data_IF_029539062786
#
_entry.id   IF_029539062786
#
_cell.length_a   1.000
_cell.length_b   1.000
_cell.length_c   1.000
_cell.angle_alpha   90.00
_cell.angle_beta   90.00
_cell.angle_gamma   90.00
#
_symmetry.space_group_name_H-M   'P 1'
#
loop_
_entity.id
_entity.type
_entity.pdbx_description
1 polymer ?
#
# COMPACT_ATOMS: atom_id res chain seq x y z
N UNK A 1 22.63 1.02 -4.39
CA UNK A 1 22.75 0.47 -2.60
C UNK A 1 23.81 0.71 -1.80
N UNK A 2 23.57 1.36 -0.65
CA UNK A 2 24.72 1.33 0.30
C UNK A 2 24.79 -0.01 0.61
N UNK A 3 26.28 -0.47 0.45
CA UNK A 3 27.18 -1.68 1.40
C UNK A 3 27.81 -1.61 1.81
N UNK A 4 28.78 -2.70 2.53
CA UNK A 4 29.77 -2.11 3.35
C UNK A 4 30.75 -2.92 2.63
N UNK A 5 31.95 -2.55 2.80
CA UNK A 5 32.99 -2.56 1.65
C UNK A 5 33.55 -3.53 3.07
N UNK A 6 35.22 -4.48 3.25
CA UNK A 6 35.76 -4.93 3.35
C UNK A 6 37.34 -4.77 3.10
N UNK A 7 38.16 -4.13 3.17
CA UNK A 7 39.74 -3.61 2.62
C UNK A 7 40.42 -4.83 3.41
N UNK A 8 40.52 -6.01 2.88
CA UNK A 8 41.09 -6.81 3.08
C UNK A 8 42.54 -7.13 3.04
N UNK A 9 42.83 -6.07 2.91
CA UNK A 9 44.53 -5.70 2.45
C UNK A 9 45.02 -5.35 4.02
N UNK A 10 44.06 -4.48 4.60
CA UNK A 10 43.89 -3.94 6.10
C UNK A 10 43.95 -4.75 7.06
N UNK A 11 43.35 -6.16 6.97
CA UNK A 11 42.58 -7.14 7.90
C UNK A 11 44.23 -8.24 8.34
N UNK A 12 43.80 -7.69 9.64
CA UNK A 12 45.06 -9.00 10.26
C UNK A 12 43.95 -9.57 11.26
N UNK A 13 44.76 -10.96 11.79
CA UNK A 13 43.82 -11.61 12.41
C UNK A 13 43.69 -11.24 14.21
N UNK A 14 44.02 -10.09 14.06
CA UNK A 14 43.67 -9.22 15.96
C UNK A 14 42.36 -8.43 15.76
N UNK A 15 42.31 -7.19 14.31
CA UNK A 15 41.51 -6.79 13.90
C UNK A 15 40.33 -7.50 13.05
N UNK A 16 40.37 -8.82 12.82
CA UNK A 16 39.40 -9.53 12.47
C UNK A 16 38.50 -9.77 13.75
N UNK A 17 39.21 -10.62 15.09
CA UNK A 17 38.76 -10.38 16.42
C UNK A 17 38.02 -9.61 17.06
N UNK A 18 38.46 -8.66 16.74
CA UNK A 18 37.54 -7.18 17.01
C UNK A 18 36.82 -6.76 16.27
N UNK A 19 37.19 -6.91 15.50
CA UNK A 19 35.27 -6.79 14.49
C UNK A 19 34.21 -7.78 14.62
N UNK A 20 34.48 -9.39 14.60
CA UNK A 20 33.38 -10.31 14.94
C UNK A 20 33.11 -9.26 16.57
N UNK A 21 33.89 -9.05 17.79
CA UNK A 21 33.28 -8.91 19.04
C UNK A 21 32.45 -8.03 18.99
N UNK A 22 32.69 -7.25 18.12
CA UNK A 22 32.28 -5.61 18.00
C UNK A 22 30.74 -5.87 17.67
N UNK A 23 30.53 -7.12 16.48
CA UNK A 23 29.25 -6.72 15.51
C UNK A 23 28.06 -7.40 16.46
N UNK A 24 27.26 -6.59 16.95
CA UNK A 24 25.78 -7.29 18.09
C UNK A 24 25.17 -8.25 16.87
N UNK A 25 25.27 -8.53 16.34
CA UNK A 25 24.60 -9.39 15.33
C UNK A 25 25.02 -10.73 14.86
N UNK A 26 26.73 -11.13 15.45
CA UNK A 26 26.86 -11.92 15.01
C UNK A 26 27.84 -12.14 13.14
N UNK A 27 27.24 -11.21 12.46
CA UNK A 27 27.22 -11.32 11.07
C UNK A 27 28.60 -10.86 10.57
N UNK A 28 29.98 -11.05 11.23
CA UNK A 28 31.27 -10.68 10.89
C UNK A 28 32.23 -12.07 11.51
N UNK A 29 32.69 -12.48 10.21
CA UNK A 29 33.53 -13.87 10.82
C UNK A 29 34.80 -14.13 9.81
N UNK A 30 36.05 -14.30 10.67
CA UNK A 30 37.25 -14.34 10.14
C UNK A 30 37.06 -16.21 9.57
N UNK A 31 37.68 -16.46 7.75
CA UNK A 31 37.89 -17.49 7.56
C UNK A 31 38.90 -17.55 6.60
N UNK A 32 40.40 -18.46 6.94
CA UNK A 32 41.39 -18.12 6.26
C UNK A 32 42.14 -16.88 5.71
N UNK A 33 41.87 -15.90 7.02
CA UNK A 33 42.69 -14.86 6.68
C UNK A 33 41.35 -13.60 6.08
N UNK A 34 40.38 -13.99 5.58
CA UNK A 34 39.50 -13.40 4.81
C UNK A 34 38.48 -13.02 5.76
N UNK A 35 37.97 -11.85 5.57
CA UNK A 35 37.24 -11.20 6.69
C UNK A 35 35.49 -11.27 5.78
N UNK A 36 34.92 -11.90 6.62
CA UNK A 36 33.22 -11.87 5.92
C UNK A 36 32.47 -10.99 6.28
N UNK A 37 31.51 -10.29 5.54
CA UNK A 37 30.12 -9.79 6.22
C UNK A 37 29.21 -10.91 5.76
N UNK A 38 28.54 -11.68 6.65
CA UNK A 38 27.21 -12.38 6.29
C UNK A 38 25.87 -12.12 5.91
N UNK A 39 24.73 -12.40 5.20
CA UNK A 39 23.39 -11.75 5.39
C UNK A 39 22.74 -11.84 6.59
N UNK A 40 23.15 -11.76 7.89
CA UNK A 40 22.90 -11.38 9.28
C UNK A 40 22.75 -10.11 9.18
N UNK A 41 23.90 -9.74 8.48
CA UNK A 41 24.19 -7.66 8.23
C UNK A 41 22.92 -6.94 8.83
N UNK A 42 23.16 -6.56 9.37
CA UNK A 42 21.52 -5.09 9.72
C UNK A 42 21.96 -3.90 9.12
N UNK A 43 23.20 -3.59 8.49
CA UNK A 43 23.97 -2.72 8.12
C UNK A 43 23.76 -1.57 9.27
N UNK A 44 23.93 -1.34 10.51
CA UNK A 44 23.82 -0.75 11.60
C UNK A 44 25.33 -0.14 11.53
N UNK A 45 25.96 0.19 11.20
CA UNK A 45 26.65 0.72 10.67
C UNK A 45 28.19 1.33 11.85
N UNK A 46 28.05 0.22 12.80
CA UNK A 46 28.85 -0.02 14.18
C UNK A 46 30.30 -0.39 13.82
N UNK A 47 30.66 -1.45 13.16
CA UNK A 47 31.78 -2.26 12.24
C UNK A 47 32.49 -0.35 11.44
N UNK A 48 31.90 -0.08 11.10
CA UNK A 48 31.92 1.42 10.34
C UNK A 48 32.90 2.46 11.01
N UNK A 49 31.75 2.61 12.51
CA UNK A 49 32.19 3.88 13.09
C UNK A 49 33.03 3.66 14.27
N UNK A 50 33.17 2.56 14.77
CA UNK A 50 33.96 2.25 16.13
C UNK A 50 35.11 0.93 15.62
N UNK A 51 34.92 0.26 14.34
CA UNK A 51 36.49 -0.30 14.27
C UNK A 51 37.29 0.21 13.72
N UNK A 52 38.26 -0.13 13.27
CA UNK A 52 39.66 0.35 12.93
C UNK A 52 39.60 0.76 11.62
N UNK A 53 39.79 2.02 11.53
CA UNK A 53 39.74 3.15 10.50
C UNK A 53 40.15 2.22 9.05
N UNK A 54 39.48 2.67 7.97
CA UNK A 54 39.60 1.86 6.43
C UNK A 54 39.85 0.45 5.87
N UNK A 55 39.48 -0.51 7.92
CA UNK A 55 39.35 -1.47 7.25
C UNK A 55 37.70 -2.22 6.85
N UNK A 56 36.46 -1.36 7.74
CA UNK A 56 35.45 -1.66 7.25
C UNK A 56 34.74 -0.14 6.70
N UNK A 57 34.47 -0.29 5.52
CA UNK A 57 33.98 1.34 4.80
C UNK A 57 32.52 0.82 4.12
N UNK A 58 31.97 1.77 4.69
CA UNK A 58 30.69 2.22 4.39
C UNK A 58 30.49 3.32 2.29
N UNK A 59 30.42 2.26 1.63
CA UNK A 59 30.12 2.95 0.37
C UNK A 59 28.52 2.97 0.27
N UNK A 60 28.27 3.67 0.26
CA UNK A 60 27.16 4.56 -0.80
C UNK A 60 27.57 4.20 -2.57
N UNK A 61 26.99 3.96 -2.90
CA UNK A 61 27.00 3.48 -4.48
C UNK A 61 26.06 4.63 -4.90
N UNK A 62 26.81 5.25 -5.14
CA UNK A 62 26.07 6.56 -6.40
C UNK A 62 25.71 5.35 -7.30
N UNK A 63 24.79 5.08 -7.22
CA UNK A 63 24.00 4.43 -8.43
C UNK A 63 24.38 5.88 -9.24
N UNK A 64 25.49 6.01 -10.17
CA UNK A 64 25.48 6.86 -10.67
C UNK A 64 24.57 8.13 -11.72
N UNK A 65 24.51 9.12 -11.47
CA UNK A 65 23.31 10.27 -12.43
C UNK A 65 21.95 9.69 -13.12
N UNK A 66 21.74 7.98 -12.71
CA UNK A 66 20.13 8.00 -12.77
C UNK A 66 19.08 8.57 -12.25
N UNK A 67 19.24 10.05 -11.32
CA UNK A 67 18.16 10.59 -10.79
C UNK A 67 17.59 11.00 -12.15
N UNK A 68 16.21 10.60 -11.64
CA UNK A 68 14.90 11.03 -12.28
C UNK A 68 14.75 12.35 -12.18
N UNK A 69 15.00 12.96 -13.75
CA UNK A 69 14.36 14.75 -14.03
C UNK A 69 12.77 15.14 -13.01
N UNK A 70 12.55 14.97 -11.51
CA UNK A 70 11.17 15.53 -11.38
C UNK A 70 10.23 16.20 -11.89
N UNK A 71 11.11 17.21 -12.32
CA UNK A 71 10.41 18.22 -13.68
C UNK A 71 9.62 17.71 -14.26
N UNK A 72 9.84 16.71 -14.64
CA UNK A 72 9.33 16.11 -15.94
C UNK A 72 7.90 15.12 -15.39
N UNK A 73 7.74 14.94 -14.17
CA UNK A 73 6.96 14.23 -12.99
C UNK A 73 5.81 15.33 -12.63
N UNK A 74 5.04 15.80 -12.70
CA UNK A 74 3.98 16.23 -12.04
C UNK A 74 2.82 15.70 -11.67
N UNK A 75 1.78 16.14 -11.11
CA UNK A 75 0.70 15.74 -10.08
C UNK A 75 1.19 14.16 -9.20
N UNK A 76 0.01 14.27 -8.63
CA UNK A 76 -0.59 13.16 -7.85
C UNK A 76 -1.81 12.56 -8.44
N UNK A 77 -1.93 11.24 -9.11
CA UNK A 77 -2.87 10.07 -9.42
C UNK A 77 -3.18 9.65 -8.81
N UNK A 78 -4.89 9.44 -8.48
CA UNK A 78 -5.27 8.44 -8.19
C UNK A 78 -6.04 7.13 -9.08
N UNK A 79 -5.86 5.91 -8.54
CA UNK A 79 -6.31 4.98 -9.47
C UNK A 79 -7.71 4.73 -8.85
N UNK A 80 -8.84 4.92 -10.43
CA UNK A 80 -10.29 4.83 -9.20
C UNK A 80 -10.48 3.56 -9.59
N UNK A 81 -11.02 2.62 -8.52
CA UNK A 81 -11.59 1.56 -8.52
C UNK A 81 -13.14 1.41 -8.63
N UNK A 82 -13.55 0.66 -9.74
CA UNK A 82 -14.89 0.26 -9.66
C UNK A 82 -15.57 -1.07 -8.60
N UNK A 83 -16.44 -0.73 -7.80
CA UNK A 83 -17.15 -1.84 -7.47
C UNK A 83 -18.50 -2.20 -8.15
N UNK A 84 -18.69 -2.49 -8.96
CA UNK A 84 -19.85 -2.52 -9.96
C UNK A 84 -20.03 -1.11 -10.59
N UNK A 85 -21.51 -0.90 -10.36
CA UNK A 85 -21.64 0.26 -10.86
C UNK A 85 -21.47 1.61 -10.42
N UNK A 86 -20.46 1.21 -9.11
CA UNK A 86 -20.60 2.38 -8.26
C UNK A 86 -18.53 2.55 -8.33
N UNK A 87 -18.24 3.77 -7.74
CA UNK A 87 -16.77 3.97 -7.54
C UNK A 87 -16.52 3.77 -6.05
N UNK A 88 -15.72 2.62 -5.59
CA UNK A 88 -15.29 1.60 -4.98
C UNK A 88 -15.02 3.04 -3.65
N UNK A 89 -15.52 3.44 -2.47
CA UNK A 89 -15.33 4.39 -1.73
C UNK A 89 -13.79 4.09 -1.36
N UNK A 90 -13.04 4.11 -1.14
CA UNK A 90 -11.75 4.04 -0.93
C UNK A 90 -11.07 5.03 -2.03
N UNK A 91 -11.28 4.70 -3.23
CA UNK A 91 -10.55 5.76 -4.32
C UNK A 91 -11.15 7.60 -3.81
N UNK A 92 -12.34 7.49 -3.19
CA UNK A 92 -12.79 8.73 -3.13
C UNK A 92 -11.91 9.27 -1.83
N UNK A 93 -11.80 8.45 -0.87
CA UNK A 93 -11.11 8.61 0.76
C UNK A 93 -9.75 9.28 -0.21
N UNK A 94 -8.71 8.40 -1.50
CA UNK A 94 -7.32 9.14 -2.05
C UNK A 94 -7.60 10.14 -2.44
N UNK A 95 -8.84 10.59 -2.98
CA UNK A 95 -8.77 11.81 -3.83
C UNK A 95 -8.83 12.83 -2.67
N UNK A 96 -9.44 12.79 -1.28
CA UNK A 96 -9.50 13.46 -0.37
C UNK A 96 -7.85 13.78 0.01
N UNK A 97 -7.03 12.76 -0.07
CA UNK A 97 -5.58 12.43 0.51
C UNK A 97 -4.74 12.97 -0.36
N UNK A 98 -5.29 12.70 -1.90
CA UNK A 98 -4.17 13.63 -2.86
C UNK A 98 -4.02 15.07 -3.07
N UNK A 99 -5.52 15.39 -2.94
CA UNK A 99 -6.07 17.13 -3.07
C UNK A 99 -4.62 17.48 -1.66
N UNK A 100 -4.77 17.33 -0.15
CA UNK A 100 -3.90 17.30 0.50
C UNK A 100 -2.54 17.25 0.04
N UNK A 101 -1.98 16.35 -0.18
CA UNK A 101 -0.33 16.04 -0.58
C UNK A 101 -0.37 17.02 -1.49
N UNK A 102 -1.36 17.06 -2.64
CA UNK A 102 -0.98 18.18 -3.93
C UNK A 102 -1.39 19.65 -3.35
N UNK A 103 -1.89 19.87 -2.39
CA UNK A 103 -1.66 21.50 -2.06
C UNK A 103 -0.75 21.86 -1.41
N UNK A 104 0.40 20.94 -0.94
CA UNK A 104 1.50 21.34 -0.26
C UNK A 104 2.75 21.46 -1.52
N UNK A 105 2.72 20.96 -2.48
CA UNK A 105 3.36 21.37 -4.15
C UNK A 105 2.78 22.41 -4.66
N UNK A 106 1.40 22.57 -4.93
CA UNK A 106 0.86 22.99 -5.58
C UNK A 106 0.64 22.52 -7.29
N UNK A 107 0.37 21.18 -7.25
CA UNK A 107 0.04 20.35 -8.13
C UNK A 107 -1.02 19.67 -8.52
N UNK A 108 -1.20 19.37 -9.98
CA UNK A 108 -2.22 18.67 -10.32
C UNK A 108 -3.12 17.62 -9.60
N UNK A 109 -4.16 17.16 -9.42
CA UNK A 109 -4.79 15.81 -9.37
C UNK A 109 -5.05 15.36 -10.33
N UNK A 110 -4.96 13.74 -10.57
CA UNK A 110 -5.71 13.55 -11.79
C UNK A 110 -6.19 12.22 -11.03
N UNK A 111 -6.90 11.78 -11.84
CA UNK A 111 -8.01 10.51 -11.85
C UNK A 111 -7.52 9.03 -12.81
N UNK A 112 -6.83 8.43 -12.80
CA UNK A 112 -6.93 7.31 -13.88
C UNK A 112 -8.70 6.22 -13.44
N UNK A 113 -9.28 6.16 -14.64
CA UNK A 113 -10.03 5.30 -14.44
C UNK A 113 -10.31 4.32 -15.91
N UNK A 114 -10.43 2.97 -15.37
CA UNK A 114 -10.34 1.55 -16.68
C UNK A 114 -11.57 1.29 -16.25
N UNK A 115 -12.54 1.14 -17.68
CA UNK A 115 -13.50 0.45 -17.32
C UNK A 115 -14.10 0.39 -18.79
N UNK A 116 -15.48 -0.58 -18.79
CA UNK A 116 -16.18 -0.50 -19.70
C UNK A 116 -17.57 0.71 -19.60
N UNK A 117 -18.11 1.11 -20.10
CA UNK A 117 -19.27 2.19 -19.89
C UNK A 117 -19.38 2.63 -18.85
N UNK A 118 -18.19 3.80 -18.35
CA UNK A 118 -17.78 4.19 -17.09
C UNK A 118 -17.44 6.02 -17.23
N UNK A 119 -17.66 6.44 -18.37
CA UNK A 119 -18.29 7.84 -18.95
C UNK A 119 -18.79 8.97 -17.75
N UNK A 120 -20.07 7.94 -17.54
CA UNK A 120 -20.58 9.39 -16.36
C UNK A 120 -20.05 8.97 -14.91
N UNK A 121 -19.14 8.01 -14.63
CA UNK A 121 -18.52 8.16 -13.50
C UNK A 121 -17.24 8.99 -13.31
N UNK A 122 -16.19 9.13 -14.91
CA UNK A 122 -15.44 10.11 -15.41
C UNK A 122 -15.89 11.67 -14.89
N UNK A 123 -17.10 11.78 -15.63
CA UNK A 123 -18.01 13.10 -15.10
C UNK A 123 -18.45 13.18 -13.61
N UNK A 124 -18.61 12.72 -12.89
CA UNK A 124 -18.83 12.72 -11.42
C UNK A 124 -17.62 13.08 -10.61
N UNK A 125 -16.89 12.04 -11.12
CA UNK A 125 -15.37 12.31 -10.57
C UNK A 125 -15.39 14.11 -10.54
N UNK A 126 -15.53 14.95 -11.66
CA UNK A 126 -15.18 16.16 -12.15
C UNK A 126 -15.93 17.17 -10.11
N UNK A 127 -16.53 16.54 -9.61
CA UNK A 127 -16.99 17.34 -8.40
C UNK A 127 -16.27 17.53 -7.33
N UNK A 128 -15.60 16.85 -7.52
CA UNK A 128 -14.10 16.38 -6.28
C UNK A 128 -13.03 17.22 -6.63
N UNK A 129 -12.82 18.43 -7.62
CA UNK A 129 -11.86 19.11 -7.88
C UNK A 129 -11.09 18.53 -8.04
N UNK A 130 -10.84 17.58 -9.49
CA UNK A 130 -10.13 16.43 -10.13
C UNK A 130 -9.59 17.74 -11.02
N UNK A 131 -8.30 17.90 -11.30
CA UNK A 131 -8.07 18.32 -12.58
C UNK A 131 -8.33 17.58 -14.13
N UNK A 132 -7.64 16.55 -14.11
CA UNK A 132 -7.90 15.93 -15.27
C UNK A 132 -8.38 14.07 -14.52
N UNK A 133 -9.47 13.55 -15.63
CA UNK A 133 -9.79 12.33 -15.53
C UNK A 133 -8.86 11.66 -16.76
N UNK A 134 -8.46 10.81 -16.35
CA UNK A 134 -7.86 9.85 -17.61
C UNK A 134 -8.61 8.89 -17.92
N UNK A 135 -9.32 8.39 -18.89
CA UNK A 135 -10.78 7.92 -19.35
C UNK A 135 -10.12 6.72 -20.19
N UNK A 136 -10.12 5.34 -19.58
CA UNK A 136 -9.64 4.05 -20.50
C UNK A 136 -10.87 3.13 -21.04
N UNK A 137 -12.30 3.52 -21.81
CA UNK A 137 -13.73 3.59 -21.53
C UNK A 137 -13.81 2.27 -22.79
N UNK A 138 -13.83 1.13 -22.87
CA UNK A 138 -13.53 -0.05 -23.94
C UNK A 138 -14.58 -1.17 -23.51
N UNK A 139 -15.12 -2.15 -24.06
CA UNK A 139 -15.61 -3.24 -23.84
C UNK A 139 -14.86 -4.55 -23.32
N UNK A 140 -13.33 -4.63 -23.70
CA UNK A 140 -12.15 -5.55 -23.48
C UNK A 140 -12.11 -5.34 -21.69
N UNK A 141 -12.35 -3.93 -21.35
CA UNK A 141 -11.89 -3.51 -19.77
C UNK A 141 -13.28 -3.61 -18.57
N UNK A 142 -14.39 -4.58 -19.11
CA UNK A 142 -15.52 -4.82 -18.54
C UNK A 142 -14.89 -5.74 -17.20
N UNK A 143 -14.08 -6.68 -17.38
CA UNK A 143 -13.66 -7.52 -16.32
C UNK A 143 -12.24 -7.06 -15.76
N UNK A 144 -11.96 -7.38 -14.90
CA UNK A 144 -10.18 -6.98 -14.21
C UNK A 144 -9.42 -7.75 -15.18
N UNK A 145 -8.75 -7.96 -15.54
CA UNK A 145 -7.95 -8.79 -16.67
C UNK A 145 -6.35 -8.23 -15.84
N UNK A 146 -5.44 -8.50 -14.93
CA UNK A 146 -4.13 -7.73 -14.53
C UNK A 146 -3.33 -7.10 -15.60
N UNK A 147 -3.35 -8.39 -16.74
CA UNK A 147 -2.14 -8.16 -18.01
C UNK A 147 -2.75 -6.82 -18.40
N UNK A 148 -3.98 -6.59 -18.80
CA UNK A 148 -4.26 -5.46 -19.62
C UNK A 148 -4.84 -4.33 -18.92
N UNK A 149 -4.93 -4.32 -17.99
CA UNK A 149 -5.14 -2.97 -16.75
C UNK A 149 -3.44 -2.71 -16.48
N UNK A 150 -2.66 -3.80 -16.67
CA UNK A 150 -1.17 -3.01 -16.32
C UNK A 150 -0.79 -2.33 -17.38
N UNK A 151 -1.00 -2.90 -18.61
CA UNK A 151 -0.67 -2.05 -19.93
C UNK A 151 -1.60 -1.07 -20.39
N UNK A 152 -2.50 -0.87 -19.99
CA UNK A 152 -3.76 0.66 -20.18
C UNK A 152 -2.80 1.67 -18.86
N UNK A 153 -2.80 0.93 -17.62
CA UNK A 153 -1.76 1.88 -16.34
C UNK A 153 -0.50 2.62 -17.11
N UNK A 154 0.13 1.33 -17.74
CA UNK A 154 1.60 1.58 -18.10
C UNK A 154 1.29 2.36 -19.28
N UNK A 155 0.68 3.13 -20.15
CA UNK A 155 0.61 3.78 -20.79
C UNK A 155 -0.14 5.28 -20.44
N UNK A 156 -1.07 5.00 -19.73
CA UNK A 156 -1.51 6.58 -18.54
C UNK A 156 0.10 7.28 -18.03
N UNK A 157 0.44 6.30 -17.51
CA UNK A 157 2.09 6.93 -17.04
C UNK A 157 3.18 7.28 -17.37
N UNK A 158 2.92 7.23 -18.95
CA UNK A 158 3.88 7.56 -20.16
C UNK A 158 3.54 8.65 -21.00
N UNK A 159 1.67 8.80 -20.49
CA UNK A 159 0.98 10.10 -21.07
C UNK A 159 1.14 11.46 -20.01
N UNK A 160 0.94 10.91 -18.47
CA UNK A 160 0.17 11.82 -17.49
C UNK A 160 1.75 11.90 -16.70
N UNK A 161 2.44 11.25 -16.77
CA UNK A 161 3.85 11.79 -16.10
C UNK A 161 3.38 11.47 -14.19
N UNK A 162 2.63 11.17 -13.47
CA UNK A 162 2.37 11.84 -12.44
C UNK A 162 3.63 11.50 -11.37
N UNK A 163 3.73 12.22 -10.67
CA UNK A 163 5.14 11.79 -9.39
C UNK A 163 4.81 11.11 -8.43
N UNK A 164 3.72 10.84 -8.29
CA UNK A 164 3.05 9.93 -7.08
C UNK A 164 1.58 9.12 -7.47
N UNK A 165 1.12 8.31 -7.67
CA UNK A 165 0.12 6.96 -7.73
C UNK A 165 -0.19 6.43 -6.24
N UNK A 166 -1.58 6.90 -5.72
CA UNK A 166 -2.17 6.58 -4.90
C UNK A 166 -3.37 5.58 -5.36
N UNK A 167 -3.45 3.99 -5.00
CA UNK A 167 -3.95 2.85 -5.31
C UNK A 167 -4.55 2.37 -4.06
N UNK A 168 -5.86 1.69 -4.10
CA UNK A 168 -6.68 1.06 -2.90
C UNK A 168 -6.17 -0.11 -2.83
N UNK A 169 -5.69 -0.63 -1.40
CA UNK A 169 -5.39 -1.70 -1.15
C UNK A 169 -6.66 -3.09 -0.75
N UNK A 170 -7.48 -2.82 -1.83
CA UNK A 170 -8.16 -4.07 -2.45
C UNK A 170 -7.61 -4.99 -3.12
N UNK A 171 -8.49 -6.34 -3.47
CA UNK A 171 -7.82 -7.39 -3.98
C UNK A 171 -7.05 -7.31 -5.38
N UNK A 172 -7.65 -6.51 -6.06
CA UNK A 172 -7.50 -5.87 -7.54
C UNK A 172 -6.05 -4.65 -7.13
N UNK A 173 -6.63 -3.77 -6.13
CA UNK A 173 -4.94 -2.86 -5.84
C UNK A 173 -3.96 -3.06 -6.01
N UNK A 174 -4.22 -4.54 -4.62
CA UNK A 174 -2.96 -5.25 -4.29
C UNK A 174 -2.32 -6.08 -5.41
N UNK A 175 -3.11 -6.56 -6.24
CA UNK A 175 -2.48 -7.34 -7.32
C UNK A 175 -1.91 -6.26 -8.52
N UNK A 176 -2.46 -5.25 -9.32
CA UNK A 176 -2.19 -4.17 -10.23
C UNK A 176 -0.57 -3.78 -9.65
N UNK A 177 -0.99 -2.48 -8.29
CA UNK A 177 -0.28 -2.20 -8.58
C UNK A 177 1.45 -2.00 -8.12
N UNK A 178 1.44 -3.60 -7.11
CA UNK A 178 3.02 -3.65 -7.55
C UNK A 178 3.68 -4.50 -8.91
N UNK A 179 2.22 -4.91 -9.78
CA UNK A 179 3.18 -5.21 -11.43
C UNK A 179 3.13 -4.20 -11.99
N UNK A 180 2.86 -2.95 -11.75
CA UNK A 180 2.85 -1.77 -12.56
C UNK A 180 4.44 -0.84 -12.05
N UNK A 181 4.60 -1.26 -10.90
CA UNK A 181 5.55 -0.57 -9.83
C UNK A 181 6.84 -1.05 -10.20
N UNK A 182 6.96 -2.57 -10.51
CA UNK A 182 8.02 -3.74 -11.35
C UNK A 182 8.05 -3.07 -12.19
N UNK A 183 7.50 -2.86 -13.67
CA UNK A 183 7.55 -2.81 -14.95
C UNK A 183 8.12 -0.99 -14.89
N UNK A 184 7.86 -0.04 -14.18
CA UNK A 184 8.43 1.47 -14.15
C UNK A 184 9.40 1.28 -13.49
N UNK A 185 10.17 0.06 -12.14
CA UNK A 185 11.40 -0.16 -11.64
C UNK A 185 11.38 0.52 -10.99
N UNK A 186 10.14 1.22 -10.16
CA UNK A 186 10.26 2.22 -8.66
C UNK A 186 9.54 1.10 -7.73
N UNK A 187 9.75 2.12 -6.44
CA UNK A 187 9.32 1.98 -5.30
C UNK A 187 7.97 1.73 -4.99
N UNK A 188 7.35 0.48 -4.07
CA UNK A 188 5.68 0.75 -3.81
C UNK A 188 6.10 0.14 -2.63
N UNK A 189 4.84 1.15 -1.53
CA UNK A 189 4.98 1.01 -0.08
C UNK A 189 3.48 0.37 -0.23
N UNK A 190 2.99 -1.01 0.25
CA UNK A 190 2.24 -1.73 0.71
C UNK A 190 1.66 -1.37 1.97
N UNK A 191 0.06 -0.72 2.11
CA UNK A 191 -0.42 -1.06 2.88
C UNK A 191 -0.22 0.30 4.05
N UNK A 192 -0.19 1.54 3.32
CA UNK A 192 0.32 2.74 4.19
C UNK A 192 -0.87 3.38 4.84
N UNK A 193 -0.65 3.78 5.94
CA UNK A 193 -1.94 4.59 7.33
C UNK A 193 -1.59 5.86 7.17
N UNK A 194 -0.28 6.22 6.89
CA UNK A 194 0.04 8.06 6.53
C UNK A 194 0.70 7.82 5.75
N UNK A 195 0.65 9.27 4.72
CA UNK A 195 0.92 10.13 3.71
C UNK A 195 1.28 11.65 3.79
N UNK A 196 2.48 11.52 3.58
CA UNK A 196 3.19 12.97 3.76
C UNK A 196 3.96 13.26 2.66
N UNK A 197 3.92 14.94 2.09
CA UNK A 197 4.29 15.19 0.61
C UNK A 197 5.43 16.13 1.31
N UNK A 198 6.68 15.96 0.74
CA UNK A 198 7.78 17.00 1.18
C UNK A 198 7.87 18.18 -0.34
N UNK A 199 8.58 18.97 0.18
CA UNK A 199 8.51 20.14 -0.46
C UNK A 199 9.18 19.70 -2.32
N UNK A 200 9.99 19.00 -2.03
CA UNK A 200 10.66 18.02 -3.66
C UNK A 200 9.75 17.19 -4.20
N UNK A 201 8.96 16.89 -3.83
CA UNK A 201 7.79 16.62 -4.35
C UNK A 201 7.76 15.04 -3.82
N UNK A 202 8.70 14.24 -2.78
CA UNK A 202 8.94 12.78 -2.47
C UNK A 202 8.06 12.56 -1.85
N UNK A 203 7.13 11.71 -2.14
CA UNK A 203 6.02 11.22 -0.83
C UNK A 203 6.24 10.45 0.00
N UNK A 204 6.46 10.76 1.35
CA UNK A 204 6.47 10.33 2.54
C UNK A 204 5.53 8.69 2.89
N UNK A 205 5.70 7.92 3.13
CA UNK A 205 4.79 6.41 2.75
C UNK A 205 4.82 5.78 4.58
N UNK A 206 4.33 6.27 5.18
CA UNK A 206 4.35 5.32 6.38
C UNK A 206 3.20 4.37 6.50
N UNK A 207 3.79 3.30 7.30
CA UNK A 207 3.41 1.95 7.52
C UNK A 207 3.84 1.16 8.46
N UNK A 208 2.42 0.69 8.93
CA UNK A 208 2.93 -0.33 10.58
C UNK A 208 3.58 -1.30 9.58
N UNK A 209 4.89 -1.68 10.82
CA UNK A 209 6.21 -3.18 10.23
C UNK A 209 5.71 -3.90 11.53
N UNK A 210 6.57 -5.20 11.56
CA UNK A 210 6.60 -6.23 12.56
C UNK A 210 5.53 -5.90 13.01
N UNK A 211 4.20 -6.66 12.78
CA UNK A 211 3.33 -6.78 13.74
C UNK A 211 2.73 -5.50 14.06
N UNK A 212 3.38 -4.71 13.68
CA UNK A 212 2.86 -2.88 14.43
C UNK A 212 3.53 -2.03 15.52
N UNK A 213 4.41 -3.05 15.82
CA UNK A 213 5.34 -2.59 16.73
C UNK A 213 6.34 -1.17 16.40
N UNK A 214 6.58 -0.88 14.95
CA UNK A 214 7.25 -0.09 14.32
C UNK A 214 6.26 0.50 13.31
N UNK A 215 6.32 1.99 13.01
CA UNK A 215 6.22 2.96 12.26
C UNK A 215 7.24 2.66 10.81
N UNK A 216 7.46 2.05 9.78
CA UNK A 216 8.30 2.11 9.29
C UNK A 216 7.98 3.78 7.79
N UNK A 217 8.80 4.09 7.96
CA UNK A 217 9.26 5.02 7.27
C UNK A 217 9.51 5.05 5.96
N UNK A 218 8.95 4.87 4.85
CA UNK A 218 9.39 5.14 3.67
C UNK A 218 9.50 6.17 2.09
N UNK A 219 10.53 6.32 1.57
CA UNK A 219 10.50 6.81 0.34
C UNK A 219 11.26 6.72 -0.31
N UNK A 220 10.82 7.05 -1.76
CA UNK A 220 11.81 6.58 -3.41
C UNK A 220 11.85 7.66 -3.64
N UNK A 221 12.95 8.57 -3.53
CA UNK A 221 13.63 9.85 -4.37
C UNK A 221 13.96 9.65 -5.55
N UNK A 222 14.72 8.70 -5.76
CA UNK A 222 15.30 8.20 -7.20
C UNK A 222 14.38 7.67 -8.14
N UNK A 223 13.00 7.56 -8.05
CA UNK A 223 12.66 6.60 -8.91
C UNK A 223 10.93 7.90 -9.33
N UNK A 224 10.43 7.61 -10.59
CA UNK A 224 9.21 8.37 -10.02
C UNK A 224 8.39 7.17 -11.61
N UNK A 225 6.75 7.38 -11.51
CA UNK A 225 6.26 7.49 -10.40
C UNK A 225 6.38 6.65 -9.06
N UNK A 226 6.25 7.89 -7.85
CA UNK A 226 6.32 6.43 -6.63
C UNK A 226 4.79 6.24 -6.57
N UNK A 227 5.17 5.03 -5.94
CA UNK A 227 3.56 4.21 -5.74
C UNK A 227 3.21 3.79 -4.26
N UNK A 228 1.82 4.04 -3.68
CA UNK A 228 1.60 3.49 -2.33
C UNK A 228 0.46 2.91 -2.58
N UNK A 229 -0.22 1.41 -1.78
CA UNK A 229 -1.71 1.29 -1.68
C UNK A 229 -2.03 1.63 -0.24
N UNK A 230 -3.50 2.18 0.18
CA UNK A 230 -4.01 2.42 1.48
C UNK A 230 -4.90 1.57 1.56
N UNK A 231 -5.09 1.34 2.79
CA UNK A 231 -6.27 0.60 3.29
C UNK A 231 -7.69 1.19 3.23
N UNK A 232 -8.44 0.47 2.78
CA UNK A 232 -10.06 1.25 3.12
C UNK A 232 -10.43 1.33 4.64
N UNK A 233 -10.92 3.04 4.75
CA UNK A 233 -10.93 3.65 5.90
C UNK A 233 -9.58 4.23 6.54
N UNK A 234 -8.95 4.79 6.13
CA UNK A 234 -7.37 5.07 6.83
C UNK A 234 -8.04 6.60 6.54
N UNK A 235 -8.35 7.32 5.20
CA UNK A 235 -8.47 8.43 5.22
C UNK A 235 -10.04 8.66 4.93
N UNK A 236 -10.42 9.80 4.99
CA UNK A 236 -11.76 11.18 4.93
C UNK A 236 -11.64 10.49 3.14
N UNK A 237 -12.52 10.49 3.27
CA UNK A 237 -13.32 11.34 1.42
C UNK A 237 -13.40 12.31 1.33
N UNK A 238 -13.45 12.74 0.04
CA UNK A 238 -13.14 13.89 -0.26
C UNK A 238 -14.36 14.48 -0.58
N UNK A 239 -14.46 16.00 0.13
CA UNK A 239 -16.09 16.46 -0.17
C UNK A 239 -15.88 16.73 -1.97
N UNK A 240 -17.58 16.54 -1.94
CA UNK A 240 -18.18 16.70 -3.59
C UNK A 240 -18.71 18.29 -3.48
N UNK A 241 -18.01 18.68 -4.73
CA UNK A 241 -18.30 20.40 -4.82
C UNK A 241 -19.87 20.57 -5.35
N UNK A 242 -20.27 21.74 -5.59
CA UNK A 242 -21.64 21.75 -6.00
C UNK A 242 -21.16 21.68 -7.47
N UNK A 243 -20.11 22.33 -8.09
CA UNK A 243 -19.97 22.31 -9.70
C UNK A 243 -18.47 21.70 -10.08
N UNK A 244 -18.80 21.00 -11.01
CA UNK A 244 -18.07 20.00 -11.69
C UNK A 244 -17.08 20.90 -11.99
N UNK A 245 -15.26 20.82 -11.72
CA UNK A 245 -14.08 21.19 -11.95
C UNK A 245 -13.51 20.24 -12.84
N UNK A 246 -11.96 20.97 -13.70
CA UNK A 246 -11.10 20.03 -14.81
C UNK A 246 -12.42 19.47 -15.76
N UNK A 247 -11.28 18.40 -16.40
CA UNK A 247 -12.22 17.93 -17.74
C UNK A 247 -11.66 16.33 -17.75
N UNK A 248 -12.55 15.83 -18.51
CA UNK A 248 -12.30 14.30 -19.05
C UNK A 248 -11.25 13.87 -20.17
N UNK A 249 -10.17 13.56 -20.25
CA UNK A 249 -9.62 13.13 -21.35
C UNK A 249 -9.69 11.65 -21.45
N UNK A 250 -10.41 11.44 -22.77
CA UNK A 250 -10.70 10.39 -23.62
C UNK A 250 -9.48 10.09 -23.86
N UNK A 251 -8.91 8.64 -23.45
CA UNK A 251 -7.52 7.87 -23.91
C UNK A 251 -7.71 6.97 -25.17
N UNK A 252 -6.86 6.91 -26.53
CA UNK A 252 -6.95 6.20 -27.01
C UNK A 252 -6.48 4.59 -26.72
N UNK A 253 -7.19 3.60 -27.39
CA UNK A 253 -7.15 1.98 -26.88
C UNK A 253 -6.63 1.65 -27.68
N UNK A 254 -5.00 1.11 -27.74
CA UNK A 254 -4.82 0.20 -28.55
C UNK A 254 -4.80 -1.33 -28.34
N UNK A 255 -5.15 -2.04 -29.70
CA UNK A 255 -5.54 -3.40 -29.86
C UNK A 255 -4.28 -4.40 -29.32
N UNK A 256 -2.89 -3.91 -28.96
CA UNK A 256 -2.20 -4.29 -28.10
C UNK A 256 -2.26 -4.17 -26.51
N UNK A 257 -2.89 -3.39 -26.19
CA UNK A 257 -3.17 -3.55 -24.60
C UNK A 257 -4.13 -4.74 -24.13
N UNK A 258 -4.89 -5.26 -25.36
CA UNK A 258 -5.35 -6.92 -24.86
C UNK A 258 -4.57 -7.96 -25.33
N UNK A 259 -3.10 -8.25 -25.49
CA UNK A 259 -2.45 -9.00 -25.80
C UNK A 259 -2.23 -9.20 -24.43
N UNK A 260 -2.92 -10.52 -23.93
CA UNK A 260 -2.74 -11.51 -22.68
C UNK A 260 -2.85 -12.70 -22.59
N UNK A 261 -1.92 -13.15 -22.11
CA UNK A 261 -2.11 -14.71 -21.77
C UNK A 261 -2.81 -15.12 -21.12
N UNK A 262 -4.10 -14.44 -20.18
CA UNK A 262 -5.08 -14.87 -19.25
C UNK A 262 -6.71 -14.31 -19.90
N UNK A 263 -7.50 -15.29 -20.17
CA UNK A 263 -8.75 -14.71 -20.91
C UNK A 263 -9.82 -14.75 -19.27
N UNK A 264 -10.46 -14.03 -19.49
CA UNK A 264 -11.72 -14.15 -18.32
C UNK A 264 -12.45 -15.27 -19.11
N UNK A 265 -13.06 -16.30 -18.80
CA UNK A 265 -14.09 -17.16 -19.27
C UNK A 265 -15.57 -16.90 -19.23
N UNK A 266 -15.49 -16.70 -17.30
CA UNK A 266 -16.39 -16.15 -16.55
C UNK A 266 -16.74 -15.54 -15.48
N UNK A 267 -17.74 -14.19 -15.06
CA UNK A 267 -17.39 -13.74 -13.81
C UNK A 267 -19.10 -14.13 -13.10
N UNK A 268 -18.76 -14.62 -12.04
CA UNK A 268 -20.37 -14.84 -11.45
C UNK A 268 -19.95 -13.63 -9.84
N UNK A 269 -21.02 -12.76 -9.86
CA UNK A 269 -21.27 -12.10 -9.17
C UNK A 269 -21.56 -12.98 -7.45
N UNK A 270 -21.05 -12.61 -6.17
CA UNK A 270 -21.22 -13.29 -5.39
C UNK A 270 -21.70 -12.33 -4.53
N UNK A 271 -23.37 -13.48 -4.37
CA UNK A 271 -24.38 -12.52 -3.68
C UNK A 271 -23.51 -11.58 -2.28
N UNK A 272 -24.24 -10.71 -2.05
CA UNK A 272 -23.55 -9.19 -1.45
C UNK A 272 -23.85 -9.78 -0.11
N UNK A 273 -23.31 -10.32 0.85
CA UNK A 273 -23.46 -10.49 2.16
C UNK A 273 -23.22 -8.94 2.83
N UNK A 274 -23.23 -8.66 4.01
CA UNK A 274 -23.45 -7.64 4.78
C UNK A 274 -22.08 -7.71 5.13
N UNK A 275 -21.56 -6.62 4.98
CA UNK A 275 -19.70 -6.47 4.85
C UNK A 275 -19.40 -5.75 6.41
N UNK A 276 -18.61 -6.47 7.27
CA UNK A 276 -18.33 -5.69 8.74
C UNK A 276 -18.21 -4.72 8.84
N UNK A 277 -17.29 -4.22 7.01
CA UNK A 277 -16.65 -2.93 6.98
C UNK A 277 -17.54 -1.72 7.09
N UNK A 278 -18.93 -2.24 6.99
CA UNK A 278 -19.42 -1.02 6.31
C UNK A 278 -20.81 -0.87 7.56
N UNK A 279 -20.22 -1.51 8.73
CA UNK A 279 -20.96 -1.84 9.75
C UNK A 279 -20.82 -0.56 10.75
N UNK A 280 -21.72 -0.14 10.89
CA UNK A 280 -21.96 1.65 11.91
C UNK A 280 -21.98 0.91 13.41
N UNK A 281 -21.98 -0.27 14.69
CA UNK A 281 -21.74 -0.85 15.63
C UNK A 281 -21.59 -1.99 14.93
N UNK A 282 -20.18 -2.30 15.43
CA UNK A 282 -19.38 -3.91 15.58
C UNK A 282 -19.07 -4.15 17.52
N UNK A 283 -19.52 -5.68 17.96
CA UNK A 283 -19.44 -6.48 18.67
C UNK A 283 -18.24 -7.46 18.49
N UNK A 284 -16.90 -7.00 18.76
CA UNK A 284 -16.05 -7.54 18.55
C UNK A 284 -15.44 -8.77 19.71
N UNK A 285 -15.84 -9.79 19.15
CA UNK A 285 -15.52 -10.66 20.15
C UNK A 285 -14.07 -11.64 19.85
N UNK A 286 -12.98 -11.58 21.20
CA UNK A 286 -11.86 -12.06 20.99
C UNK A 286 -11.68 -13.66 22.06
N UNK A 287 -10.36 -14.45 22.23
CA UNK A 287 -9.72 -15.64 22.90
C UNK A 287 -10.14 -15.73 23.86
N UNK A 288 -10.82 -14.73 24.95
CA UNK A 288 -11.35 -14.22 26.39
C UNK A 288 -12.80 -15.09 26.57
N UNK A 289 -13.49 -15.27 25.21
CA UNK A 289 -14.85 -15.58 25.52
C UNK A 289 -14.15 -16.92 24.72
N UNK A 290 -14.35 -18.01 26.05
CA UNK A 290 -14.02 -19.85 25.94
C UNK A 290 -14.95 -20.50 25.42
N UNK A 291 -16.57 -20.40 25.83
CA UNK A 291 -17.30 -21.52 25.48
C UNK A 291 -18.46 -20.64 24.09
N UNK A 292 -19.17 -21.92 23.63
CA UNK A 292 -19.92 -21.30 22.93
C UNK A 292 -21.38 -20.67 23.28
N UNK A 293 -21.84 -21.31 24.90
CA UNK A 293 -22.98 -21.31 25.59
C UNK A 293 -22.31 -19.50 25.95
N UNK A 294 -21.23 -18.77 26.20
CA UNK A 294 -21.04 -17.17 26.35
C UNK A 294 -21.42 -16.44 25.15
N UNK A 295 -20.78 -17.22 23.96
CA UNK A 295 -20.89 -16.40 22.65
C UNK A 295 -22.78 -16.54 22.47
N UNK A 296 -23.37 -17.25 22.67
CA UNK A 296 -24.69 -16.97 22.19
C UNK A 296 -25.47 -15.47 23.29
N UNK A 297 -24.42 -15.45 24.47
CA UNK A 297 -25.16 -14.66 25.15
C UNK A 297 -24.73 -13.01 24.52
N UNK A 298 -23.64 -13.12 23.96
CA UNK A 298 -23.09 -11.67 23.23
C UNK A 298 -23.47 -11.66 22.03
N UNK A 299 -24.01 -13.18 21.33
CA UNK A 299 -25.13 -12.28 20.01
C UNK A 299 -26.55 -11.79 20.53
N UNK A 300 -27.07 -12.47 21.78
CA UNK A 300 -28.47 -12.17 22.33
C UNK A 300 -27.94 -10.30 22.21
N UNK A 301 -26.82 -9.76 22.72
CA UNK A 301 -26.33 -8.68 23.28
C UNK A 301 -26.34 -7.77 21.94
N UNK A 302 -25.42 -8.20 20.88
CA UNK A 302 -24.99 -7.69 19.43
C UNK A 302 -26.14 -7.61 18.75
N UNK A 303 -27.15 -8.44 18.72
CA UNK A 303 -28.73 -8.12 17.89
C UNK A 303 -29.81 -7.14 18.63
N UNK A 304 -29.82 -6.79 19.97
CA UNK A 304 -30.07 -6.14 20.73
C UNK A 304 -29.61 -4.69 20.14
N UNK A 305 -28.55 -4.65 20.46
CA UNK A 305 -27.96 -3.42 19.49
C UNK A 305 -27.82 -2.93 17.97
N UNK A 306 -28.45 -3.49 17.36
CA UNK A 306 -28.29 -4.08 16.05
C UNK A 306 -27.42 -3.62 15.48
N UNK A 307 -26.08 -4.24 16.31
CA UNK A 307 -24.63 -4.05 15.69
C UNK A 307 -24.18 -5.99 15.14
N UNK A 308 -23.22 -5.53 14.18
CA UNK A 308 -22.72 -6.79 13.63
C UNK A 308 -21.69 -7.38 14.64
N UNK A 309 -21.53 -8.74 14.25
CA UNK A 309 -20.57 -9.33 14.95
C UNK A 309 -19.39 -9.40 14.24
N UNK A 310 -18.05 -9.38 14.91
CA UNK A 310 -16.87 -9.47 14.54
C UNK A 310 -15.44 -10.49 15.21
N UNK A 311 -14.91 -11.17 14.79
CA UNK A 311 -13.96 -11.99 15.69
C UNK A 311 -12.58 -11.38 15.39
N UNK A 312 -11.59 -11.43 16.32
CA UNK A 312 -10.43 -11.99 16.14
C UNK A 312 -9.82 -13.03 15.53
N UNK A 313 -8.64 -13.44 14.97
CA UNK A 313 -8.32 -14.40 14.02
C UNK A 313 -8.12 -15.71 15.04
N UNK A 314 -7.77 -16.08 16.32
CA UNK A 314 -8.23 -16.90 16.87
C UNK A 314 -9.83 -17.64 16.88
N UNK A 315 -10.86 -17.19 16.81
CA UNK A 315 -12.04 -17.38 16.27
C UNK A 315 -12.64 -18.09 15.65
N UNK A 316 -11.66 -17.21 14.76
CA UNK A 316 -11.94 -17.92 13.11
C UNK A 316 -11.13 -19.15 12.44
N UNK A 317 -10.04 -18.96 13.40
CA UNK A 317 -9.29 -20.61 13.51
C UNK A 317 -9.74 -21.81 14.35
N UNK A 318 -10.96 -21.31 15.23
CA UNK A 318 -12.06 -22.50 15.65
C UNK A 318 -12.91 -23.25 15.13
N UNK A 319 -13.27 -22.01 13.98
CA UNK A 319 -14.71 -22.38 13.30
C UNK A 319 -15.59 -21.72 14.19
N UNK A 320 -15.29 -20.56 14.62
CA UNK A 320 -16.62 -20.39 15.35
C UNK A 320 -17.29 -18.46 14.63
N UNK A 321 -16.37 -18.08 13.65
CA UNK A 321 -16.14 -17.30 13.07
C UNK A 321 -16.11 -17.48 11.70
N UNK A 322 -17.44 -16.90 10.26
CA UNK A 322 -16.68 -16.81 9.01
C UNK A 322 -15.64 -16.02 9.14
N UNK A 323 -14.16 -16.09 8.07
CA UNK A 323 -13.28 -15.36 7.54
C UNK A 323 -13.22 -14.24 7.23
N UNK A 324 -14.66 -13.99 7.09
CA UNK A 324 -15.55 -12.55 6.75
C UNK A 324 -15.77 -11.49 7.52
N UNK A 325 -15.58 -12.15 8.79
CA UNK A 325 -15.71 -11.87 10.13
C UNK A 325 -14.40 -11.19 10.91
N UNK A 326 -13.44 -11.67 10.10
CA UNK A 326 -12.25 -11.64 10.96
C UNK A 326 -11.97 -9.87 10.85
N UNK A 327 -11.31 -9.18 11.91
CA UNK A 327 -11.35 -7.92 12.05
C UNK A 327 -9.49 -7.97 12.80
N UNK A 328 -8.85 -6.77 12.35
CA UNK A 328 -7.75 -6.69 12.80
C UNK A 328 -6.44 -6.62 11.51
N UNK A 329 -5.16 -6.90 12.06
CA UNK A 329 -4.01 -6.79 10.88
C UNK A 329 -4.25 -7.77 9.62
N UNK A 330 -4.94 -8.78 10.01
CA UNK A 330 -5.00 -10.10 8.99
C UNK A 330 -6.34 -10.13 8.73
N UNK A 331 -7.43 -9.13 8.86
CA UNK A 331 -8.55 -9.34 8.97
C UNK A 331 -9.01 -8.05 8.10
N UNK A 332 -10.45 -7.59 8.06
CA UNK A 332 -10.84 -6.70 7.40
C UNK A 332 -10.41 -5.21 8.31
N UNK A 333 -10.37 -4.04 7.54
CA UNK A 333 -9.95 -2.49 8.47
C UNK A 333 -11.64 -2.31 8.57
N UNK A 334 -12.15 -1.85 9.83
CA UNK A 334 -13.50 -1.18 10.43
C UNK A 334 -13.11 -0.02 10.86
N UNK A 335 -14.01 0.88 10.26
CA UNK A 335 -14.35 2.27 11.21
C UNK A 335 -15.94 2.76 11.54
N UNK A 336 -16.21 1.89 12.48
CA UNK A 336 -17.64 1.56 13.36
C UNK A 336 -17.88 3.27 13.81
N UNK A 337 -18.81 3.48 14.30
CA UNK A 337 -19.19 4.68 14.76
C UNK A 337 -19.15 3.95 16.46
N UNK A 338 -19.37 2.93 17.15
CA UNK A 338 -18.88 2.27 18.07
C UNK A 338 -18.36 1.11 18.11
N UNK A 339 -17.70 0.52 18.44
CA UNK A 339 -17.03 -0.71 18.75
C UNK A 339 -16.77 -1.51 19.98
N UNK A 340 -17.89 -2.39 20.52
CA UNK A 340 -17.27 -3.22 21.51
C UNK A 340 -16.70 -3.98 21.86
N UNK A 341 -15.39 -4.41 22.49
CA UNK A 341 -14.74 -5.40 22.71
C UNK A 341 -14.72 -6.56 23.50
N UNK A 342 -14.74 -7.40 23.59
CA UNK A 342 -15.27 -8.57 24.25
C UNK A 342 -14.47 -9.75 24.57
N UNK A 343 -13.37 -10.16 26.01
CA UNK A 343 -12.66 -11.24 25.81
C UNK A 343 -11.47 -10.88 24.46
N UNK A 344 -10.92 -9.82 24.30
CA UNK A 344 -9.69 -9.30 23.62
C UNK A 344 -8.72 -8.67 24.53
N UNK A 345 -7.18 -9.05 23.79
CA UNK A 345 -6.36 -8.78 24.92
C UNK A 345 -5.51 -7.71 24.54
N UNK A 346 -6.30 -6.69 23.65
CA UNK A 346 -5.54 -5.29 22.92
C UNK A 346 -4.49 -5.31 22.50
N UNK A 347 -4.04 -6.70 22.01
CA UNK A 347 -2.62 -6.39 20.93
C UNK A 347 -2.74 -5.95 20.29
N UNK A 348 -1.66 -5.13 19.51
CA UNK A 348 -1.32 -4.27 18.31
C UNK A 348 -1.80 -4.36 17.13
N UNK A 349 -1.87 -6.08 16.97
CA UNK A 349 -2.48 -6.34 15.37
C UNK A 349 -3.94 -6.19 15.38
N UNK A 350 -5.05 -5.73 16.75
CA UNK A 350 -6.13 -5.57 16.38
C UNK A 350 -6.50 -3.79 16.24
N UNK A 351 -5.82 -3.20 17.15
CA UNK A 351 -6.17 -2.19 17.34
C UNK A 351 -5.21 -0.64 16.00
#
# INVERSE_FOLDING_TARGET
MAKIKVNQDRVTKDIAKQLEELCPFGAISEENGILSISSGCRMCRICVKKGPAGVVEWIDEDLGDCAVEKEKWKGIAVYIQMDGDRIHPVSLELIGKAKELASVIQAPVYCLLIGNRVKEKAEELLYYGIERVFLYNHQELNDFNIMTYANVFSDFIENAKPSSILVGATSEGRSLAPRVAARFRTGLAADCTVLEMKDNSDLVQIRPAFGGNIMAQIVTPRHRPQFCTVRYKVFSQAERNQFPSGSVVDMEISDGFFDASVQVLSNEEKTRQADISDAETIVAVGRGVRTKADLEIIKVFADRLGAQMASTRPLIENGWFDARQQIGLSGRTVKPKLIITIGISGAVQFA
#
